data_IF_014208332832
#
_entry.id   IF_014208332832
#
_cell.length_a   1.000
_cell.length_b   1.000
_cell.length_c   1.000
_cell.angle_alpha   90.00
_cell.angle_beta   90.00
_cell.angle_gamma   90.00
#
_symmetry.space_group_name_H-M   'P 1'
#
loop_
_entity.id
_entity.type
_entity.pdbx_description
1 polymer ?
#
# COMPACT_ATOMS: atom_id res chain seq x y z
N UNK A 1 -21.94 -29.42 11.23
CA UNK A 1 -22.95 -28.19 10.47
C UNK A 1 -22.21 -27.14 8.87
N UNK A 2 -21.65 -28.26 8.22
CA UNK A 2 -22.04 -29.04 7.22
C UNK A 2 -23.43 -28.93 6.15
N UNK A 3 -23.35 -27.77 4.94
CA UNK A 3 -24.31 -27.09 4.44
C UNK A 3 -23.53 -26.90 3.59
N UNK A 4 -22.54 -25.90 3.24
CA UNK A 4 -21.76 -26.05 2.22
C UNK A 4 -21.32 -26.85 1.04
N UNK A 5 -20.62 -28.17 1.62
CA UNK A 5 -20.06 -29.23 1.18
C UNK A 5 -20.75 -29.98 -0.18
N UNK A 6 -22.02 -29.35 -0.21
CA UNK A 6 -23.14 -30.20 -1.15
C UNK A 6 -23.01 -29.82 -2.31
N UNK A 7 -22.94 -28.36 -2.59
CA UNK A 7 -23.30 -27.49 -3.81
C UNK A 7 -22.22 -27.04 -4.64
N UNK A 8 -20.85 -27.52 -4.09
CA UNK A 8 -19.67 -27.36 -5.40
C UNK A 8 -19.74 -29.16 -5.18
N UNK A 9 -19.51 -29.78 -6.17
CA UNK A 9 -19.09 -30.87 -6.92
C UNK A 9 -17.86 -30.87 -7.01
N UNK A 10 -16.95 -31.31 -5.81
CA UNK A 10 -15.34 -31.36 -5.86
C UNK A 10 -15.17 -32.84 -6.41
N UNK A 11 -15.12 -32.82 -8.00
CA UNK A 11 -13.95 -33.56 -8.93
C UNK A 11 -12.59 -33.34 -8.24
N UNK A 12 -12.37 -34.06 -7.22
CA UNK A 12 -10.64 -34.30 -6.98
C UNK A 12 -9.92 -34.29 -8.08
N UNK A 13 -9.82 -33.09 -8.82
CA UNK A 13 -8.56 -33.29 -9.64
C UNK A 13 -7.82 -33.06 -8.90
N UNK A 14 -6.63 -34.23 -8.15
CA UNK A 14 -5.24 -34.20 -8.08
C UNK A 14 -4.40 -33.62 -9.04
N UNK A 15 -4.73 -32.91 -9.30
CA UNK A 15 -3.57 -32.07 -10.15
C UNK A 15 -2.42 -32.33 -9.50
N UNK A 16 -1.89 -33.74 -10.03
CA UNK A 16 -0.22 -33.85 -10.10
C UNK A 16 0.79 -32.44 -10.86
N UNK A 17 0.64 -31.32 -10.54
CA UNK A 17 1.87 -30.58 -10.61
C UNK A 17 1.97 -29.42 -10.02
N UNK A 18 3.24 -29.44 -9.15
CA UNK A 18 3.77 -28.53 -8.51
C UNK A 18 5.14 -29.11 -7.01
N UNK A 19 6.00 -30.21 -7.64
CA UNK A 19 6.88 -30.93 -6.73
C UNK A 19 7.71 -29.61 -7.93
N UNK A 20 8.33 -28.40 -7.28
CA UNK A 20 9.39 -27.86 -7.48
C UNK A 20 10.99 -28.83 -7.86
N UNK A 21 11.31 -28.89 -9.00
CA UNK A 21 12.37 -29.61 -9.29
C UNK A 21 13.58 -29.50 -8.07
N UNK A 22 14.54 -30.58 -7.26
CA UNK A 22 15.21 -30.27 -6.23
C UNK A 22 16.35 -29.45 -7.19
N UNK A 23 16.48 -29.76 -8.76
CA UNK A 23 17.50 -28.66 -9.56
C UNK A 23 17.28 -27.27 -9.59
N UNK A 24 16.03 -26.97 -9.69
CA UNK A 24 15.65 -26.07 -10.36
C UNK A 24 16.20 -24.62 -9.10
N UNK A 25 16.45 -23.99 -9.20
CA UNK A 25 16.69 -22.44 -8.00
C UNK A 25 15.73 -22.29 -7.74
N UNK A 26 15.19 -22.03 -6.51
CA UNK A 26 14.06 -21.32 -5.85
C UNK A 26 14.03 -20.20 -6.54
N UNK A 27 12.49 -19.99 -6.68
CA UNK A 27 11.93 -18.62 -7.23
C UNK A 27 12.24 -17.82 -6.14
N UNK A 28 13.19 -16.19 -6.05
CA UNK A 28 12.77 -15.58 -4.85
C UNK A 28 11.47 -14.73 -5.78
N UNK A 29 10.85 -14.20 -4.69
CA UNK A 29 9.81 -13.11 -4.94
C UNK A 29 10.76 -11.50 -5.38
N UNK A 30 10.14 -11.03 -6.44
CA UNK A 30 10.68 -9.89 -6.63
C UNK A 30 10.72 -8.84 -5.41
N UNK A 31 11.38 -8.02 -4.89
CA UNK A 31 11.73 -7.32 -4.27
C UNK A 31 10.73 -6.31 -3.65
N UNK A 32 9.66 -5.94 -4.85
CA UNK A 32 8.67 -4.97 -4.09
C UNK A 32 7.52 -5.71 -3.93
N UNK A 33 7.39 -7.32 -3.75
CA UNK A 33 6.15 -8.21 -4.01
C UNK A 33 6.97 -8.87 -2.19
N UNK A 34 8.52 -9.11 -1.87
CA UNK A 34 8.96 -9.12 -0.30
C UNK A 34 8.64 -7.76 0.79
N UNK A 35 8.87 -6.38 0.37
CA UNK A 35 8.52 -5.51 0.87
C UNK A 35 6.76 -5.55 1.40
N UNK A 36 6.19 -5.24 0.11
CA UNK A 36 5.03 -5.88 0.16
C UNK A 36 4.54 -6.50 1.15
N UNK A 37 4.90 -8.03 1.39
CA UNK A 37 5.15 -8.80 2.64
C UNK A 37 5.41 -8.40 3.55
N UNK A 38 6.58 -7.87 3.80
CA UNK A 38 7.34 -7.43 5.52
C UNK A 38 6.52 -6.09 5.70
N UNK A 39 5.97 -5.39 5.17
CA UNK A 39 5.35 -3.94 4.85
C UNK A 39 3.96 -4.36 6.01
N UNK A 40 3.12 -5.23 4.86
CA UNK A 40 1.74 -5.31 5.60
C UNK A 40 1.74 -6.35 6.60
N UNK A 41 2.20 -7.18 7.05
CA UNK A 41 2.92 -7.98 8.58
C UNK A 41 3.31 -6.90 9.48
N UNK A 42 4.00 -5.75 9.07
CA UNK A 42 3.74 -4.71 10.22
C UNK A 42 2.95 -3.85 10.51
N UNK A 43 2.17 -3.68 9.67
CA UNK A 43 0.49 -3.04 9.61
C UNK A 43 0.75 -2.20 8.96
N UNK A 44 1.26 -1.94 7.73
CA UNK A 44 1.92 -1.34 6.65
C UNK A 44 0.77 -1.34 5.90
N UNK A 45 -0.15 -0.17 5.26
CA UNK A 45 -1.32 -0.57 4.14
C UNK A 45 -0.60 -0.05 3.03
N UNK A 46 -0.40 -0.34 2.12
CA UNK A 46 -0.03 0.55 0.28
C UNK A 46 -1.65 0.25 -0.59
N UNK A 47 -1.36 1.22 -1.35
CA UNK A 47 -2.28 1.28 -2.56
C UNK A 47 -1.15 1.02 -3.90
N UNK A 48 -1.73 0.06 -4.97
CA UNK A 48 -1.22 0.20 -5.91
C UNK A 48 -1.65 1.43 -6.46
N UNK A 49 -1.17 2.56 -7.57
CA UNK A 49 -1.45 3.27 -8.05
C UNK A 49 -0.82 3.57 -9.53
N UNK A 50 -1.96 3.34 -10.84
CA UNK A 50 -1.32 2.73 -12.31
C UNK A 50 -1.00 4.62 -12.82
N UNK A 51 -1.32 5.60 -12.45
CA UNK A 51 -1.14 6.69 -12.98
C UNK A 51 -1.64 7.53 -12.13
N UNK A 52 -1.20 9.34 -12.62
CA UNK A 52 -1.21 10.37 -11.43
C UNK A 52 -2.79 10.52 -11.37
N UNK A 53 -3.85 10.21 -12.07
CA UNK A 53 -5.71 10.35 -11.91
C UNK A 53 -5.95 9.20 -10.73
N UNK A 54 -5.10 8.31 -10.75
CA UNK A 54 -5.56 7.21 -9.54
C UNK A 54 -5.02 7.84 -8.45
N UNK A 55 -3.60 8.02 -8.39
CA UNK A 55 -2.97 8.88 -6.91
C UNK A 55 -4.05 9.85 -6.66
N UNK A 56 -4.70 10.64 -7.40
CA UNK A 56 -4.86 12.29 -7.08
C UNK A 56 -6.16 11.60 -5.95
N UNK A 57 -7.45 10.49 -6.87
CA UNK A 57 -8.27 10.13 -6.38
C UNK A 57 -8.01 9.27 -4.98
N UNK A 58 -7.09 8.42 -5.21
CA UNK A 58 -7.02 7.48 -3.66
C UNK A 58 -6.36 8.90 -2.97
N UNK A 59 -5.71 9.69 -3.04
CA UNK A 59 -5.27 10.54 -1.84
C UNK A 59 -6.37 11.34 -1.50
N UNK A 60 -7.68 11.82 -2.06
CA UNK A 60 -8.95 12.59 -1.59
C UNK A 60 -9.56 11.15 -0.81
N UNK A 61 -9.27 9.62 -1.20
CA UNK A 61 -10.36 8.93 -0.46
C UNK A 61 -9.56 8.77 0.94
N UNK A 62 -8.36 8.75 0.81
CA UNK A 62 -7.66 8.22 2.11
C UNK A 62 -8.17 9.80 2.90
N UNK A 63 -8.29 10.89 2.32
CA UNK A 63 -8.61 11.69 2.94
C UNK A 63 -9.78 11.84 3.71
N UNK A 64 -10.79 11.62 2.88
CA UNK A 64 -11.95 11.12 3.09
C UNK A 64 -12.34 10.07 4.26
N UNK A 65 -12.00 9.03 3.97
CA UNK A 65 -12.08 7.80 4.79
C UNK A 65 -12.01 7.94 6.23
N UNK A 66 -10.99 9.10 6.75
CA UNK A 66 -9.98 9.35 7.70
C UNK A 66 -10.79 10.85 8.52
N UNK A 67 -11.20 11.26 8.31
CA UNK A 67 -11.75 12.66 7.49
C UNK A 67 -11.23 13.86 8.75
N UNK A 68 -10.12 13.59 7.50
CA UNK A 68 -8.73 14.65 7.22
C UNK A 68 -9.20 15.80 6.53
N UNK A 69 -8.57 16.87 6.60
CA UNK A 69 -8.65 18.33 5.30
C UNK A 69 -7.44 18.77 5.37
N UNK A 70 -7.15 19.36 4.88
CA UNK A 70 -6.06 19.60 3.74
C UNK A 70 -5.09 20.28 4.95
N UNK A 71 -5.78 21.09 6.06
CA UNK A 71 -4.94 21.68 6.93
C UNK A 71 -4.66 20.87 7.70
N UNK A 72 -4.70 19.39 8.06
CA UNK A 72 -4.49 18.60 8.79
C UNK A 72 -3.28 17.62 8.22
N UNK A 73 -2.70 18.26 7.35
CA UNK A 73 -1.51 17.82 5.94
C UNK A 73 -0.24 18.51 6.42
N UNK A 74 0.65 17.81 7.39
CA UNK A 74 2.07 18.04 7.62
C UNK A 74 2.62 17.97 6.13
N UNK A 75 3.51 19.23 5.21
CA UNK A 75 4.17 18.34 4.45
C UNK A 75 5.38 19.73 4.39
N UNK A 76 6.95 19.28 3.94
CA UNK A 76 7.99 20.41 3.99
C UNK A 76 8.26 20.12 3.12
N UNK A 77 7.87 19.13 2.13
CA UNK A 77 8.50 19.51 0.67
C UNK A 77 7.76 20.36 -0.50
N UNK A 78 8.31 21.36 -0.64
CA UNK A 78 7.17 22.40 -1.85
C UNK A 78 6.51 21.48 -2.66
N UNK A 79 8.00 20.56 -3.85
CA UNK A 79 7.48 19.75 -4.67
C UNK A 79 6.45 19.10 -4.57
N UNK A 80 5.86 18.22 -2.99
CA UNK A 80 4.74 17.56 -2.91
C UNK A 80 3.74 18.06 -2.92
N UNK A 81 4.34 19.44 -2.17
CA UNK A 81 2.50 20.40 -1.55
C UNK A 81 2.48 21.41 -2.71
N UNK A 82 2.93 21.52 -3.92
CA UNK A 82 2.38 22.22 -5.48
C UNK A 82 1.58 20.51 -5.76
N UNK A 83 2.29 19.41 -5.73
CA UNK A 83 1.35 18.01 -6.83
C UNK A 83 0.02 17.72 -5.98
N UNK A 84 0.19 18.07 -4.62
CA UNK A 84 -1.48 17.52 -3.81
C UNK A 84 -2.20 18.62 -3.62
N UNK A 85 -1.39 19.94 -3.86
CA UNK A 85 -2.43 21.43 -3.73
C UNK A 85 -2.44 21.94 -2.66
N UNK A 86 -1.96 21.65 -1.60
CA UNK A 86 -1.98 21.74 -0.77
C UNK A 86 -0.62 22.85 0.14
N UNK A 87 -0.92 22.88 1.33
CA UNK A 87 0.24 24.15 2.34
C UNK A 87 1.67 23.36 2.29
N UNK A 88 2.55 23.93 2.15
CA UNK A 88 3.83 23.56 2.38
C UNK A 88 4.35 24.63 4.31
N UNK A 89 4.75 23.56 4.86
CA UNK A 89 5.03 24.46 5.93
C UNK A 89 6.38 24.69 5.73
N UNK A 90 7.00 25.55 7.43
CA UNK A 90 8.65 25.62 7.60
C UNK A 90 8.18 24.99 8.84
N UNK A 91 9.71 24.48 9.12
CA UNK A 91 10.43 23.14 9.98
C UNK A 91 9.88 24.02 11.74
N UNK A 92 9.74 25.46 11.71
CA UNK A 92 9.11 25.64 12.83
C UNK A 92 8.12 25.43 13.37
N UNK A 93 7.24 24.90 12.79
CA UNK A 93 5.14 24.66 12.84
C UNK A 93 5.30 23.70 13.97
N UNK A 94 4.32 24.33 15.19
CA UNK A 94 4.04 23.08 15.80
C UNK A 94 3.35 21.56 15.38
N UNK A 95 3.70 21.06 15.19
CA UNK A 95 4.13 19.41 14.80
C UNK A 95 2.37 18.82 15.52
N UNK A 96 1.86 19.01 16.79
CA UNK A 96 0.65 18.42 17.46
C UNK A 96 -0.89 18.90 16.71
N UNK A 97 -0.75 20.12 15.62
CA UNK A 97 -1.90 20.63 15.01
C UNK A 97 -2.22 19.59 13.66
N UNK A 98 -0.93 18.60 13.46
CA UNK A 98 -1.46 17.92 12.12
C UNK A 98 -1.66 16.37 12.58
N UNK A 99 -2.57 15.93 11.76
CA UNK A 99 -2.86 14.20 11.79
C UNK A 99 -1.94 13.53 10.80
N UNK A 100 -1.70 13.65 9.90
CA UNK A 100 -0.72 13.39 8.94
C UNK A 100 0.17 14.18 8.22
N UNK A 101 1.31 13.07 8.13
CA UNK A 101 2.80 13.99 7.50
C UNK A 101 3.09 13.22 6.20
N UNK A 102 3.39 14.31 4.79
CA UNK A 102 3.30 13.45 4.17
C UNK A 102 4.44 13.73 3.15
N UNK A 103 5.56 12.91 2.93
CA UNK A 103 6.58 12.68 2.47
C UNK A 103 6.75 11.93 1.19
N UNK A 104 7.74 12.33 0.37
CA UNK A 104 8.20 11.43 -0.94
C UNK A 104 9.00 10.05 0.09
N UNK A 105 9.49 9.09 -1.21
CA UNK A 105 9.87 7.89 -0.58
C UNK A 105 10.71 7.73 -1.82
N UNK A 106 12.38 7.72 -1.49
CA UNK A 106 13.31 7.25 -2.89
C UNK A 106 13.17 5.67 -3.05
N UNK A 107 13.38 4.77 -2.13
CA UNK A 107 13.76 3.57 -2.02
C UNK A 107 12.17 2.54 -1.09
N UNK A 108 12.51 1.89 -1.51
CA UNK A 108 11.39 0.33 -0.88
C UNK A 108 12.76 -0.25 -0.51
N UNK A 109 13.15 -1.04 0.55
CA UNK A 109 14.33 -1.66 1.02
C UNK A 109 13.28 -3.11 1.96
N UNK A 110 13.64 -4.32 1.56
CA UNK A 110 12.97 -5.46 1.62
C UNK A 110 14.06 -6.46 2.48
#
# INVERSE_FOLDING_TARGET
>A
MSFWNKLFGFKKKTSKSDRESPYLPKKSDEIEIVFAKLFTEKGGKFIYSEDPKSTDNYFKLILQENKWDYNDILCFNQNIADRFHIRCQSINVNIDKFKVFLIDCEYLIA
#
